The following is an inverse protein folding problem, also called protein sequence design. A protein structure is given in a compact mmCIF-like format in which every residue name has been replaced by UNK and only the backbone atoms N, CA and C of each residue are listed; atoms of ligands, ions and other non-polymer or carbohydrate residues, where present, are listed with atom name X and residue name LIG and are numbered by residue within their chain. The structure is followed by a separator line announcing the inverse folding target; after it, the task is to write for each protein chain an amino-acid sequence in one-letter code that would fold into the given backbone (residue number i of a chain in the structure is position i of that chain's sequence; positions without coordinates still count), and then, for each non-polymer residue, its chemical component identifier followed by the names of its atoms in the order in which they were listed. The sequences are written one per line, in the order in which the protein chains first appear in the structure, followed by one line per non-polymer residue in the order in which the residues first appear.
data_IF_690638868827
#
_entry.id   IF_690638868827
#
_cell.length_a   1.000
_cell.length_b   1.000
_cell.length_c   1.000
_cell.angle_alpha   90.00
_cell.angle_beta   90.00
_cell.angle_gamma   90.00
#
_symmetry.space_group_name_H-M   'P 1'
#
loop_
_entity.id
_entity.type
_entity.pdbx_description
1 polymer ?
#
# COMPACT_ATOMS: atom_id res chain seq x y z
N UNK A 1 -78.43 -10.85 -48.34
CA UNK A 1 -79.27 -9.66 -48.48
C UNK A 1 -79.05 -8.69 -47.36
N UNK A 2 -78.76 -6.95 -47.53
CA UNK A 2 -78.78 -5.60 -46.91
C UNK A 2 -78.02 -5.69 -45.73
N UNK A 3 -77.12 -4.95 -45.39
CA UNK A 3 -77.12 -3.62 -45.88
C UNK A 3 -76.53 -3.05 -44.96
N UNK A 4 -75.14 -2.07 -45.47
CA UNK A 4 -74.56 -1.14 -44.78
C UNK A 4 -75.17 0.11 -44.20
N UNK A 5 -74.64 0.81 -42.93
CA UNK A 5 -75.03 2.06 -42.57
C UNK A 5 -75.20 2.62 -41.27
N UNK A 6 -74.02 3.39 -40.67
CA UNK A 6 -73.53 4.26 -39.98
C UNK A 6 -74.21 5.26 -39.39
N UNK A 7 -73.13 5.63 -38.59
CA UNK A 7 -73.26 7.22 -37.95
C UNK A 7 -74.22 6.66 -36.42
N UNK A 8 -73.55 7.93 -35.53
CA UNK A 8 -73.11 9.06 -35.22
C UNK A 8 -72.64 9.58 -33.78
N UNK A 9 -71.58 9.77 -33.09
CA UNK A 9 -71.17 10.24 -32.14
C UNK A 9 -71.80 9.88 -30.77
N UNK A 10 -70.68 10.84 -29.91
CA UNK A 10 -69.99 11.77 -29.15
C UNK A 10 -69.23 11.07 -27.80
N UNK A 11 -67.96 11.54 -27.53
CA UNK A 11 -67.46 11.41 -26.04
C UNK A 11 -67.66 10.67 -24.68
N UNK A 12 -66.47 9.99 -24.02
CA UNK A 12 -65.32 9.92 -23.38
C UNK A 12 -64.68 9.37 -23.60
N UNK A 13 -63.08 10.07 -22.92
CA UNK A 13 -62.33 9.86 -22.07
C UNK A 13 -61.55 8.57 -21.19
N UNK A 14 -60.89 7.99 -22.19
CA UNK A 14 -59.85 7.87 -21.01
C UNK A 14 -59.59 6.51 -20.44
N UNK A 15 -57.85 5.74 -20.19
CA UNK A 15 -56.97 6.35 -20.14
C UNK A 15 -56.26 4.57 -20.73
N UNK A 16 -55.33 4.87 -21.64
CA UNK A 16 -53.92 3.73 -21.84
C UNK A 16 -52.95 4.02 -20.93
N UNK A 17 -52.23 2.66 -20.42
CA UNK A 17 -51.39 2.93 -19.68
C UNK A 17 -50.25 2.02 -20.15
N UNK A 18 -49.39 1.94 -21.19
CA UNK A 18 -48.13 1.16 -21.46
C UNK A 18 -47.30 1.03 -20.11
N UNK A 19 -47.26 -0.29 -19.65
CA UNK A 19 -46.39 -0.39 -19.32
C UNK A 19 -44.70 -0.70 -19.47
N UNK A 20 -44.07 -0.33 -20.21
CA UNK A 20 -42.99 -0.50 -20.34
C UNK A 20 -41.59 -0.56 -19.21
N UNK A 21 -41.57 -1.71 -19.10
CA UNK A 21 -40.57 -2.27 -18.12
C UNK A 21 -39.28 -2.23 -18.70
N UNK A 22 -38.75 -1.01 -18.08
CA UNK A 22 -37.41 -0.25 -18.39
C UNK A 22 -36.43 -0.99 -17.71
N UNK A 23 -35.85 -2.09 -18.07
CA UNK A 23 -34.52 -2.83 -17.72
C UNK A 23 -33.59 -2.31 -17.63
N UNK A 24 -33.83 -0.74 -16.30
CA UNK A 24 -32.55 -0.20 -15.67
C UNK A 24 -31.42 -1.24 -15.31
N UNK A 25 -30.66 -1.98 -15.52
CA UNK A 25 -29.68 -2.44 -14.91
C UNK A 25 -29.18 -1.67 -14.23
N UNK A 26 -29.18 -1.53 -12.76
CA UNK A 26 -28.48 -0.52 -11.49
C UNK A 26 -27.04 -1.15 -11.65
N UNK A 27 -26.27 -0.16 -11.62
CA UNK A 27 -24.57 -1.24 -11.68
C UNK A 27 -24.12 -0.59 -10.05
N UNK A 28 -24.18 -1.90 -9.05
CA UNK A 28 -24.13 -1.56 -7.82
C UNK A 28 -22.44 -1.29 -7.86
N UNK A 29 -21.70 -0.43 -8.62
CA UNK A 29 -20.59 -0.94 -8.55
C UNK A 29 -19.82 0.72 -8.29
N UNK A 30 -20.50 1.70 -8.29
CA UNK A 30 -20.18 3.28 -8.16
C UNK A 30 -20.51 3.63 -6.54
N UNK A 31 -21.22 3.33 -5.77
CA UNK A 31 -21.58 3.71 -4.43
C UNK A 31 -20.36 3.31 -3.81
N UNK A 32 -19.46 2.35 -4.08
CA UNK A 32 -18.25 2.01 -2.69
C UNK A 32 -17.10 2.81 -2.93
N UNK A 33 -17.25 3.11 -5.06
CA UNK A 33 -15.64 4.19 -4.94
C UNK A 33 -16.40 5.33 -4.20
N UNK A 34 -16.93 5.85 -4.90
CA UNK A 34 -17.61 7.49 -4.18
C UNK A 34 -17.91 7.49 -2.74
N UNK A 35 -17.96 6.52 -1.95
CA UNK A 35 -17.39 6.32 -0.79
C UNK A 35 -16.17 6.66 0.14
N UNK A 36 -15.21 5.55 -1.05
CA UNK A 36 -14.23 5.65 -0.58
C UNK A 36 -13.35 7.14 -0.76
N UNK A 37 -13.49 7.51 -2.10
CA UNK A 37 -12.41 8.72 -2.01
C UNK A 37 -13.74 9.98 -0.91
N UNK A 38 -14.41 9.98 -0.45
CA UNK A 38 -14.79 10.72 0.35
C UNK A 38 -14.84 10.36 2.09
N UNK A 39 -14.07 9.54 2.18
CA UNK A 39 -13.94 9.21 3.26
C UNK A 39 -12.46 9.34 3.35
N UNK A 40 -11.74 9.22 2.91
CA UNK A 40 -10.22 9.46 2.78
C UNK A 40 -10.19 11.16 2.43
N UNK A 41 -10.51 11.63 1.51
CA UNK A 41 -10.78 13.27 2.00
C UNK A 41 -11.23 13.61 3.19
N UNK A 42 -12.53 13.30 3.54
CA UNK A 42 -12.36 13.72 5.14
C UNK A 42 -11.61 13.37 6.27
N UNK A 43 -10.91 12.50 5.86
CA UNK A 43 -9.96 11.98 6.84
C UNK A 43 -8.63 12.82 6.87
N UNK A 44 -8.38 13.24 5.36
CA UNK A 44 -7.45 14.58 4.78
C UNK A 44 -7.79 15.58 5.94
N UNK A 45 -8.86 16.06 5.92
CA UNK A 45 -9.57 17.13 6.24
C UNK A 45 -9.23 17.32 8.23
N UNK A 46 -9.80 15.87 8.93
CA UNK A 46 -9.10 15.50 9.92
C UNK A 46 -7.97 15.64 10.67
N UNK A 47 -6.61 15.18 9.67
CA UNK A 47 -5.58 14.98 10.29
C UNK A 47 -4.69 16.27 9.50
N UNK A 48 -4.94 17.15 8.70
CA UNK A 48 -4.07 17.43 8.12
C UNK A 48 -3.61 18.80 8.79
N UNK A 49 -3.89 19.30 10.18
CA UNK A 49 -2.82 19.74 11.55
C UNK A 49 -1.79 18.79 11.89
N UNK A 50 -1.48 17.48 12.07
CA UNK A 50 -1.04 16.71 12.01
C UNK A 50 0.04 16.25 10.75
N UNK A 51 -0.70 16.51 9.64
CA UNK A 51 0.62 16.19 8.49
C UNK A 51 1.52 17.63 8.19
N UNK A 52 0.61 18.23 8.71
CA UNK A 52 1.62 20.00 9.06
C UNK A 52 2.49 20.48 10.19
N UNK A 53 2.75 19.41 11.45
CA UNK A 53 3.30 19.62 12.46
C UNK A 53 3.54 18.27 12.57
N UNK A 54 4.37 17.81 12.35
CA UNK A 54 5.42 16.46 13.27
C UNK A 54 5.99 16.68 13.39
N UNK A 55 6.80 15.16 13.62
CA UNK A 55 8.33 15.50 14.07
C UNK A 55 8.97 14.68 12.81
N UNK A 56 8.23 14.57 11.45
CA UNK A 56 9.02 13.77 10.59
C UNK A 56 9.39 14.95 9.44
N UNK A 57 9.02 16.09 9.38
CA UNK A 57 9.66 17.22 8.90
C UNK A 57 8.84 16.65 7.29
N UNK A 58 7.97 16.45 6.86
CA UNK A 58 7.33 15.33 5.44
C UNK A 58 5.98 15.81 6.32
N UNK A 59 5.00 15.77 5.23
CA UNK A 59 3.63 15.34 5.24
C UNK A 59 3.13 14.36 5.61
N UNK A 60 3.27 13.62 6.71
CA UNK A 60 3.27 12.32 7.42
C UNK A 60 2.74 11.97 8.34
N UNK A 61 1.46 11.36 8.33
CA UNK A 61 0.89 10.96 9.71
C UNK A 61 1.12 9.29 10.01
N UNK A 62 1.43 8.73 11.02
CA UNK A 62 0.86 7.54 11.17
C UNK A 62 0.77 7.21 12.57
N UNK A 63 -0.44 6.17 12.67
CA UNK A 63 -0.67 5.70 13.90
C UNK A 63 -0.19 4.08 13.52
N UNK A 64 -0.69 3.12 14.79
CA UNK A 64 -0.19 1.79 15.14
C UNK A 64 -1.47 1.61 15.82
N UNK A 65 -1.75 -0.04 16.01
CA UNK A 65 -2.36 -0.58 17.32
C UNK A 65 -1.78 -1.93 17.11
N UNK A 66 -2.06 -2.22 18.15
CA UNK A 66 -1.56 -3.76 18.75
C UNK A 66 -3.03 -4.66 19.36
N UNK A 67 -3.18 -5.59 18.48
CA UNK A 67 -4.34 -6.17 19.40
C UNK A 67 -4.09 -7.61 19.97
N UNK A 68 -4.39 -8.25 20.38
CA UNK A 68 -3.95 -9.52 21.09
C UNK A 68 -3.39 -10.41 20.16
N UNK A 69 -3.45 -10.88 18.75
CA UNK A 69 -3.35 -11.84 18.05
C UNK A 69 -3.21 -10.86 16.24
N UNK A 70 -3.25 -9.68 16.59
CA UNK A 70 -3.03 -8.96 15.27
C UNK A 70 -2.42 -7.34 15.85
N UNK A 71 -1.64 -6.85 14.29
CA UNK A 71 -1.26 -5.71 14.03
C UNK A 71 -1.57 -4.96 13.43
N UNK A 72 -1.77 -2.92 13.31
CA UNK A 72 -2.46 -2.63 12.47
C UNK A 72 -1.59 -1.09 12.49
N UNK A 73 -1.05 -1.00 11.49
CA UNK A 73 -0.15 -0.04 10.54
C UNK A 73 -1.09 0.96 10.00
N UNK A 74 -1.28 2.48 9.89
CA UNK A 74 -1.53 3.32 9.02
C UNK A 74 -1.10 4.48 8.89
N UNK A 75 -0.51 4.80 7.18
CA UNK A 75 0.67 6.06 7.28
C UNK A 75 -0.15 7.05 5.92
N UNK A 76 -0.68 7.75 6.46
CA UNK A 76 -1.11 8.68 5.79
C UNK A 76 0.10 9.88 5.04
N UNK A 77 0.53 10.28 3.86
CA UNK A 77 1.30 11.11 3.27
C UNK A 77 0.83 12.10 2.30
N UNK A 78 1.14 13.24 2.20
CA UNK A 78 1.01 14.27 0.71
C UNK A 78 1.96 13.66 0.01
N UNK A 79 2.17 13.72 -0.85
CA UNK A 79 3.03 13.20 -2.46
C UNK A 79 2.70 14.50 -2.86
N UNK A 80 4.15 15.49 -3.13
CA UNK A 80 4.21 16.41 -3.97
C UNK A 80 4.55 15.55 -5.51
N UNK A 81 3.34 15.02 -5.91
CA UNK A 81 3.60 14.38 -7.56
C UNK A 81 1.91 14.10 -7.55
N UNK A 82 1.72 14.59 -9.23
CA UNK A 82 0.72 14.55 -9.89
C UNK A 82 -0.25 13.33 -9.33
N UNK A 83 -1.28 13.02 -9.17
CA UNK A 83 -2.10 12.04 -9.03
C UNK A 83 -2.34 10.96 -9.90
N UNK A 84 -2.23 11.51 -11.48
CA UNK A 84 -1.89 10.67 -12.64
C UNK A 84 -0.75 9.82 -12.45
N UNK A 85 0.26 10.43 -12.26
CA UNK A 85 1.74 9.92 -12.28
C UNK A 85 1.79 8.57 -10.92
N UNK A 86 1.01 9.04 -9.64
CA UNK A 86 0.73 8.53 -8.54
C UNK A 86 0.37 7.00 -9.10
N UNK A 87 -1.32 7.14 -9.56
CA UNK A 87 -1.92 5.99 -9.71
C UNK A 87 -1.45 4.96 -10.76
N UNK A 88 -0.70 5.74 -11.73
CA UNK A 88 -0.16 4.54 -12.79
C UNK A 88 1.17 4.22 -12.35
N UNK A 89 1.92 4.61 -11.27
CA UNK A 89 2.62 4.13 -11.25
C UNK A 89 2.41 2.68 -9.76
N UNK A 90 1.56 2.96 -8.87
CA UNK A 90 1.07 2.21 -8.26
C UNK A 90 -0.12 0.82 -8.30
N UNK A 91 -0.43 1.50 -9.53
CA UNK A 91 -1.46 0.32 -10.60
C UNK A 91 -0.56 -1.08 -10.61
N UNK A 92 0.71 -1.00 -11.37
CA UNK A 92 1.51 -1.63 -12.01
C UNK A 92 2.18 -2.64 -10.93
N UNK A 93 2.21 -3.95 -11.10
CA UNK A 93 2.70 -5.12 -10.56
C UNK A 93 4.43 -4.89 -10.57
N UNK A 94 4.65 -4.84 -11.90
CA UNK A 94 6.10 -4.11 -12.22
C UNK A 94 6.53 -3.18 -11.10
N UNK A 95 5.93 -2.09 -10.62
CA UNK A 95 6.85 -1.24 -9.93
C UNK A 95 6.75 -1.45 -8.26
N UNK A 96 5.95 -2.49 -8.40
CA UNK A 96 5.53 -2.47 -6.88
C UNK A 96 7.39 -3.85 -6.62
N UNK A 97 7.69 -4.40 -7.97
CA UNK A 97 8.80 -4.98 -7.53
C UNK A 97 10.42 -4.30 -8.05
N UNK A 98 10.26 -2.66 -7.83
CA UNK A 98 11.06 -1.71 -8.19
C UNK A 98 11.40 -1.04 -6.45
N UNK A 99 9.68 -1.31 -6.00
CA UNK A 99 9.48 -0.31 -5.11
C UNK A 99 9.76 -1.19 -3.79
N UNK A 100 9.26 -2.28 -3.89
CA UNK A 100 9.58 -3.31 -2.48
C UNK A 100 10.99 -3.46 -1.85
N UNK A 101 12.22 -3.99 -2.77
CA UNK A 101 13.28 -4.57 -2.85
C UNK A 101 14.39 -2.88 -2.31
N UNK A 102 13.73 -2.28 -2.33
CA UNK A 102 14.52 -0.90 -1.30
C UNK A 102 14.23 -1.27 -0.17
N UNK A 103 13.19 -1.98 0.50
CA UNK A 103 13.46 -2.68 1.98
C UNK A 103 14.67 -3.13 2.08
N UNK A 104 15.32 -3.17 3.63
CA UNK A 104 16.81 -3.93 3.28
C UNK A 104 16.79 -5.24 3.29
N UNK A 105 15.51 -5.54 4.54
CA UNK A 105 14.99 -7.32 4.45
C UNK A 105 14.31 -7.72 3.24
N UNK A 106 13.63 -6.99 2.07
CA UNK A 106 13.32 -8.01 0.20
C UNK A 106 14.54 -8.05 0.08
N UNK A 107 14.54 -9.33 -0.32
CA UNK A 107 15.82 -10.10 -1.12
C UNK A 107 15.31 -9.82 -2.43
N UNK A 108 14.74 -10.15 -3.00
CA UNK A 108 13.58 -9.94 -4.11
C UNK A 108 11.70 -9.69 -4.19
N UNK A 109 11.93 -9.37 -5.12
CA UNK A 109 10.36 -9.04 -5.86
C UNK A 109 10.29 -9.60 -7.19
N UNK A 110 8.50 -10.60 -6.87
CA UNK A 110 8.88 -10.97 -8.69
C UNK A 110 7.29 -10.75 -8.51
N UNK A 111 6.80 -10.89 -10.13
CA UNK A 111 5.41 -10.58 -10.10
C UNK A 111 4.87 -12.11 -11.35
N UNK A 112 3.78 -12.34 -11.33
CA UNK A 112 3.50 -12.97 -12.60
C UNK A 112 1.95 -12.91 -12.67
N UNK A 113 1.33 -12.56 -13.68
CA UNK A 113 0.07 -12.39 -14.52
C UNK A 113 -0.98 -13.70 -14.27
N UNK A 114 -2.04 -13.12 -13.72
CA UNK A 114 -3.24 -14.41 -12.94
C UNK A 114 -3.98 -14.49 -13.55
N UNK A 115 -4.53 -14.58 -14.76
CA UNK A 115 -5.73 -14.19 -15.94
C UNK A 115 -5.65 -12.71 -15.45
N UNK A 116 -6.96 -11.98 -15.15
CA UNK A 116 -7.29 -10.23 -14.99
C UNK A 116 -6.59 -10.18 -14.35
N UNK A 117 -6.13 -10.95 -13.26
CA UNK A 117 -5.46 -10.20 -11.81
C UNK A 117 -3.50 -10.60 -11.75
N UNK A 118 -3.29 -10.00 -10.83
CA UNK A 118 -1.89 -10.38 -10.57
C UNK A 118 -1.06 -10.95 -9.96
N UNK A 119 -0.33 -11.49 -8.93
CA UNK A 119 0.45 -12.48 -7.75
C UNK A 119 1.77 -11.77 -7.96
N UNK A 120 1.87 -10.60 -6.64
CA UNK A 120 4.00 -10.29 -6.21
C UNK A 120 4.29 -11.83 -5.13
N UNK A 121 5.32 -12.21 -5.35
CA UNK A 121 5.85 -12.66 -4.39
C UNK A 121 6.91 -11.74 -3.90
N UNK A 122 6.80 -11.58 -2.60
CA UNK A 122 7.94 -10.67 -1.51
C UNK A 122 9.27 -11.78 -0.86
N UNK A 123 10.42 -11.59 -1.35
CA UNK A 123 11.63 -12.75 -0.65
C UNK A 123 11.93 -12.12 0.60
N UNK A 124 11.35 -12.04 1.98
CA UNK A 124 12.08 -11.70 3.10
C UNK A 124 12.31 -12.12 4.05
N UNK A 125 14.18 -11.72 3.69
CA UNK A 125 15.39 -12.64 4.12
C UNK A 125 15.80 -11.18 5.30
N UNK A 126 17.57 -11.25 5.55
CA UNK A 126 18.19 -10.76 6.94
C UNK A 126 18.47 -9.29 6.10
N UNK A 127 19.38 -8.48 7.24
CA UNK A 127 19.69 -7.26 6.94
C UNK A 127 21.12 -7.28 6.03
N UNK A 128 21.33 -8.19 5.54
CA UNK A 128 22.61 -8.35 4.32
C UNK A 128 22.16 -9.18 3.11
N UNK A 129 22.80 -9.49 2.48
CA UNK A 129 22.65 -10.13 1.25
C UNK A 129 22.28 -11.60 1.79
N UNK A 130 20.96 -11.97 0.82
CA UNK A 130 20.82 -13.14 0.67
C UNK A 130 20.36 -13.76 0.03
N UNK A 131 20.51 -14.90 -0.89
CA UNK A 131 19.54 -15.72 -2.11
C UNK A 131 18.27 -15.47 -1.85
N UNK A 132 16.93 -15.01 -2.93
CA UNK A 132 15.87 -15.26 -2.60
C UNK A 132 15.67 -16.69 -2.08
N UNK A 133 16.35 -18.08 -2.53
CA UNK A 133 15.63 -19.53 -2.07
C UNK A 133 16.27 -19.75 -0.66
N UNK A 134 16.90 -18.81 0.30
CA UNK A 134 17.12 -18.86 1.79
C UNK A 134 16.08 -17.55 2.57
N UNK A 135 15.31 -17.02 1.63
CA UNK A 135 14.46 -15.87 2.34
C UNK A 135 12.81 -16.55 2.67
N UNK A 136 12.37 -15.91 2.99
CA UNK A 136 10.49 -16.52 3.44
C UNK A 136 9.93 -15.76 2.29
N UNK A 137 9.15 -16.80 1.51
CA UNK A 137 8.20 -15.96 0.20
C UNK A 137 7.11 -15.86 1.24
N UNK A 138 6.58 -14.16 0.56
CA UNK A 138 5.28 -13.91 1.31
C UNK A 138 4.54 -13.65 -0.72
N UNK A 139 3.45 -14.55 -0.49
CA UNK A 139 2.69 -14.36 -1.62
C UNK A 139 1.26 -13.33 -1.13
N UNK A 140 1.59 -12.84 -2.27
CA UNK A 140 0.37 -11.75 -2.57
C UNK A 140 -0.61 -11.89 -3.92
N UNK A 141 -1.85 -11.88 -3.53
CA UNK A 141 -2.98 -11.55 -4.69
C UNK A 141 -2.87 -9.97 -4.82
N UNK A 142 -2.61 -9.37 -5.76
CA UNK A 142 -2.31 -7.93 -6.40
C UNK A 142 -3.71 -7.88 -6.68
N UNK A 143 -4.75 -6.56 -6.63
CA UNK A 143 -6.16 -6.32 -7.07
C UNK A 143 -5.90 -4.71 -7.14
N UNK A 144 -6.04 -4.28 -7.85
CA UNK A 144 -6.54 -3.28 -8.28
C UNK A 144 -8.08 -3.14 -7.80
N UNK A 145 -8.50 -2.38 -7.14
CA UNK A 145 -10.24 -2.31 -6.32
C UNK A 145 -10.92 -1.16 -6.97
N UNK A 146 -10.25 0.37 -7.21
CA UNK A 146 -10.73 1.13 -7.95
C UNK A 146 -9.54 1.66 -8.73
N UNK A 147 -9.66 2.18 -9.78
CA UNK A 147 -8.68 3.31 -10.65
C UNK A 147 -9.44 4.06 -11.49
N UNK A 148 -9.78 5.79 -11.13
CA UNK A 148 -10.79 6.71 -11.15
C UNK A 148 -9.66 7.68 -11.75
N UNK A 149 -10.29 8.65 -12.21
CA UNK A 149 -9.39 10.20 -12.14
C UNK A 149 -9.59 10.85 -10.32
N UNK A 150 -10.18 10.89 -9.91
CA UNK A 150 -9.94 11.18 -8.21
C UNK A 150 -9.73 10.34 -7.63
N UNK A 151 -9.60 9.02 -7.79
CA UNK A 151 -9.47 7.26 -6.48
C UNK A 151 -8.89 6.50 -7.13
N UNK A 152 -7.55 6.26 -6.18
CA UNK A 152 -7.42 4.89 -6.78
C UNK A 152 -7.39 4.06 -5.10
N UNK A 153 -7.68 2.98 -5.51
CA UNK A 153 -7.43 1.78 -4.44
C UNK A 153 -6.57 0.66 -4.81
N UNK A 154 -5.91 0.17 -4.22
CA UNK A 154 -5.63 -1.15 -4.58
C UNK A 154 -5.51 -1.90 -3.28
N UNK A 155 -5.22 -3.31 -3.00
CA UNK A 155 -5.17 -4.13 -1.86
C UNK A 155 -4.65 -5.32 -2.59
N UNK A 156 -3.41 -5.99 -1.77
CA UNK A 156 -2.15 -6.85 -1.55
C UNK A 156 -3.07 -7.98 -0.20
N UNK A 157 -3.19 -8.94 -0.93
CA UNK A 157 -3.60 -9.86 0.28
C UNK A 157 -2.54 -11.33 0.43
N UNK A 158 -2.62 -11.59 1.42
CA UNK A 158 -1.66 -13.13 2.00
C UNK A 158 -1.67 -13.32 2.85
N UNK A 159 -2.42 -14.93 2.82
CA UNK A 159 -3.16 -16.01 3.86
C UNK A 159 -1.40 -16.10 4.74
N UNK A 160 -0.57 -16.40 4.62
CA UNK A 160 0.35 -17.28 5.39
C UNK A 160 1.63 -16.34 4.77
N UNK A 161 2.52 -15.72 6.00
CA UNK A 161 3.48 -15.16 5.55
C UNK A 161 5.24 -15.56 6.70
N UNK A 162 5.93 -14.99 7.04
CA UNK A 162 7.37 -15.41 7.00
C UNK A 162 6.85 -15.70 8.73
N UNK A 163 7.86 -16.75 9.37
CA UNK A 163 7.90 -17.02 10.83
C UNK A 163 6.27 -17.35 11.84
N UNK A 164 5.28 -17.50 10.82
CA UNK A 164 3.78 -18.46 11.29
C UNK A 164 3.11 -16.88 11.45
N UNK A 165 3.45 -16.14 10.88
CA UNK A 165 2.43 -14.63 10.28
C UNK A 165 1.34 -15.08 9.47
N UNK A 166 0.26 -14.47 9.46
CA UNK A 166 -0.87 -14.85 8.84
C UNK A 166 -1.82 -13.62 8.40
N UNK A 167 -2.81 -13.65 7.41
CA UNK A 167 -3.86 -12.41 6.78
C UNK A 167 -3.19 -11.01 7.01
N UNK A 168 -2.10 -11.10 6.21
CA UNK A 168 -1.52 -10.33 5.28
C UNK A 168 -2.28 -9.46 4.53
N UNK A 169 -2.85 -8.09 4.67
CA UNK A 169 -3.39 -7.18 4.03
C UNK A 169 -2.44 -5.80 3.85
N UNK A 170 -2.29 -5.81 3.06
CA UNK A 170 -1.43 -3.86 2.27
C UNK A 170 -3.04 -3.54 1.76
N UNK A 171 -3.22 -1.89 2.17
CA UNK A 171 -4.46 -1.55 1.32
C UNK A 171 -3.79 0.08 1.07
N UNK A 172 -3.42 0.48 -0.14
CA UNK A 172 -3.34 1.85 -0.51
C UNK A 172 -4.49 2.05 -1.27
N UNK A 173 -4.63 3.34 -0.95
CA UNK A 173 -5.90 4.55 -1.30
C UNK A 173 -5.21 5.88 -1.85
N UNK A 174 -5.48 6.59 -2.96
CA UNK A 174 -5.07 7.61 -2.92
C UNK A 174 -5.58 8.75 -3.39
N UNK A 175 -6.02 9.87 -3.87
CA UNK A 175 -7.43 10.61 -4.12
C UNK A 175 -5.98 12.21 -4.42
N UNK A 176 -6.25 13.03 -5.57
CA UNK A 176 -5.77 13.75 -6.25
C UNK A 176 -6.25 15.45 -4.84
N UNK A 177 -5.33 15.84 -4.30
CA UNK A 177 -5.57 17.41 -3.51
C UNK A 177 -5.63 18.29 -4.62
N UNK A 178 -5.51 18.48 -5.94
CA UNK A 178 -5.82 19.39 -6.44
C UNK A 178 -4.06 19.71 -6.69
N UNK A 179 -3.69 20.85 -6.74
CA UNK A 179 -2.54 21.46 -7.01
C UNK A 179 -1.47 21.31 -6.12
N UNK A 180 -2.38 20.44 -4.94
CA UNK A 180 -1.28 20.47 -4.14
C UNK A 180 -0.53 18.88 -4.04
N UNK A 181 -1.06 18.21 -4.92
CA UNK A 181 -0.33 16.68 -5.03
C UNK A 181 -1.19 15.71 -4.75
N UNK A 182 -0.94 14.54 -3.95
CA UNK A 182 -1.67 13.44 -3.63
C UNK A 182 -1.34 13.16 -2.49
N UNK A 183 -2.51 12.79 -2.49
CA UNK A 183 -3.02 12.26 -0.59
C UNK A 183 -2.70 10.60 -0.77
N UNK A 184 -2.03 10.32 0.17
CA UNK A 184 -1.74 8.72 0.16
C UNK A 184 -2.18 8.25 1.28
N UNK A 185 -3.06 7.23 1.46
CA UNK A 185 -2.89 6.23 2.81
C UNK A 185 -2.30 4.91 2.29
N UNK A 186 -1.47 4.83 3.28
CA UNK A 186 -0.83 3.06 3.28
C UNK A 186 -1.52 1.95 4.71
N UNK A 187 -1.97 1.07 4.27
CA UNK A 187 -2.08 0.45 5.79
C UNK A 187 -2.00 -0.56 5.75
N UNK A 188 -1.54 -1.73 6.56
CA UNK A 188 -1.12 -3.07 7.03
C UNK A 188 -1.26 -3.45 7.90
N UNK A 189 -2.19 -4.79 7.48
CA UNK A 189 -2.72 -5.67 8.91
C UNK A 189 -1.78 -7.23 8.58
N UNK A 190 -1.53 -7.72 9.86
CA UNK A 190 -1.41 -8.94 9.29
C UNK A 190 -1.63 -9.45 11.43
N UNK A 191 -1.88 -10.66 11.35
CA UNK A 191 -2.59 -11.61 12.25
C UNK A 191 -1.25 -12.68 13.04
N UNK A 192 -1.10 -13.64 13.91
CA UNK A 192 -0.05 -14.24 14.40
C UNK A 192 -0.56 -15.27 15.31
N UNK A 193 -0.50 -16.27 15.41
CA UNK A 193 -0.62 -17.44 16.39
C UNK A 193 0.34 -17.22 17.73
N UNK A 194 -0.13 -17.96 18.70
CA UNK A 194 0.17 -18.18 19.94
C UNK A 194 1.57 -18.37 20.31
N UNK A 195 2.29 -19.18 19.27
CA UNK A 195 3.16 -19.47 19.25
C UNK A 195 4.40 -18.44 18.88
N UNK A 196 4.09 -17.98 17.35
CA UNK A 196 4.46 -16.69 16.45
C UNK A 196 4.33 -15.73 17.83
N UNK A 197 3.41 -15.20 18.25
CA UNK A 197 3.18 -14.20 19.54
C UNK A 197 4.38 -14.09 20.14
N UNK A 198 4.77 -15.98 21.05
CA UNK A 198 5.69 -16.02 22.59
C UNK A 198 6.87 -15.42 21.28
N UNK A 199 7.26 -16.06 20.76
CA UNK A 199 8.61 -15.71 19.72
C UNK A 199 9.17 -14.59 19.60
N UNK A 200 8.03 -13.67 19.11
CA UNK A 200 8.11 -12.24 18.88
C UNK A 200 8.08 -11.44 19.80
N UNK A 201 7.64 -11.95 21.21
CA UNK A 201 7.83 -11.32 22.11
C UNK A 201 9.11 -11.46 22.82
N UNK A 202 9.72 -12.63 23.09
CA UNK A 202 10.74 -13.01 23.29
C UNK A 202 11.79 -12.06 22.47
N UNK A 203 12.14 -12.06 21.15
CA UNK A 203 12.54 -11.55 20.10
C UNK A 203 12.90 -9.97 20.70
N UNK A 204 11.57 -9.25 20.92
CA UNK A 204 11.89 -7.96 21.60
C UNK A 204 12.17 -7.96 22.62
N UNK A 205 12.16 -8.94 23.61
CA UNK A 205 12.65 -9.01 25.15
C UNK A 205 14.63 -9.32 25.05
N UNK A 206 14.68 -9.74 23.97
CA UNK A 206 16.15 -9.64 23.85
C UNK A 206 16.69 -9.04 22.48
N UNK A 207 17.18 -9.90 21.30
CA UNK A 207 17.61 -9.05 20.35
C UNK A 207 16.92 -7.80 19.94
N UNK A 208 15.71 -7.50 19.95
CA UNK A 208 14.73 -6.89 19.60
C UNK A 208 14.79 -5.46 20.29
N UNK A 209 15.39 -5.20 21.78
CA UNK A 209 14.97 -4.71 22.34
C UNK A 209 15.50 -3.12 22.18
N UNK A 210 16.28 -2.82 22.06
CA UNK A 210 16.61 -1.50 21.85
C UNK A 210 16.01 -0.96 20.48
N UNK A 211 15.32 -1.82 19.49
CA UNK A 211 14.64 -1.29 18.45
C UNK A 211 12.73 -0.78 18.63
N UNK A 212 13.38 0.92 18.51
CA UNK A 212 12.03 2.17 18.69
C UNK A 212 11.28 2.25 17.51
N UNK A 213 9.79 2.00 17.75
CA UNK A 213 9.15 3.29 16.58
C UNK A 213 9.22 4.53 16.60
N UNK A 214 8.22 4.93 16.06
CA UNK A 214 7.72 6.38 15.75
C UNK A 214 6.79 6.96 16.76
N UNK A 215 6.04 6.81 17.02
CA UNK A 215 5.22 6.91 18.41
C UNK A 215 5.70 7.20 19.65
N UNK A 216 5.55 8.30 20.13
CA UNK A 216 5.97 8.69 21.48
C UNK A 216 4.45 8.31 22.10
N UNK A 217 5.05 8.10 23.52
CA UNK A 217 4.18 7.91 24.47
C UNK A 217 5.11 8.27 26.44
N UNK A 218 3.35 8.73 26.89
CA UNK A 218 3.80 9.42 28.09
C UNK A 218 3.90 10.72 28.44
N UNK A 219 4.13 11.36 29.58
CA UNK A 219 3.59 12.83 29.82
C UNK A 219 4.82 13.79 29.24
N UNK A 220 4.77 15.20 28.88
CA UNK A 220 5.41 16.06 28.19
C UNK A 220 6.47 15.90 29.30
N UNK A 221 7.78 16.12 29.03
CA UNK A 221 9.28 15.70 29.65
C UNK A 221 9.53 14.40 30.46
N UNK A 222 8.73 13.21 29.78
CA UNK A 222 9.13 11.96 29.83
C UNK A 222 8.32 10.65 28.78
N UNK A 223 8.34 11.51 28.02
CA UNK A 223 7.91 10.65 26.47
C UNK A 223 8.92 9.52 25.97
N UNK A 224 8.78 8.45 25.99
CA UNK A 224 9.54 7.53 25.18
C UNK A 224 9.10 6.74 24.21
N UNK A 225 9.71 6.26 22.99
CA UNK A 225 9.27 5.75 21.66
C UNK A 225 8.61 4.67 22.11
N UNK A 226 7.77 3.87 21.22
CA UNK A 226 7.34 2.63 21.56
C UNK A 226 8.16 1.37 20.86
N UNK A 227 8.26 0.38 21.56
CA UNK A 227 9.17 -0.30 21.50
C UNK A 227 8.56 -1.78 20.55
N UNK A 228 8.82 -3.13 20.72
CA UNK A 228 8.33 -4.33 20.66
C UNK A 228 7.53 -4.38 19.02
N UNK A 229 6.31 -5.17 19.29
CA UNK A 229 6.02 -5.54 17.79
C UNK A 229 5.38 -4.07 17.24
N UNK A 230 4.26 -3.56 18.08
CA UNK A 230 4.28 -2.01 17.45
C UNK A 230 5.40 -1.30 16.60
N UNK A 231 6.40 -0.93 17.46
CA UNK A 231 7.53 -0.07 17.27
C UNK A 231 7.93 -1.07 16.17
N UNK A 232 8.24 -1.98 15.75
CA UNK A 232 8.89 -2.80 14.67
C UNK A 232 7.84 -2.36 13.49
N UNK A 233 6.58 -2.85 13.53
CA UNK A 233 5.25 -2.29 12.33
C UNK A 233 5.67 -1.16 11.95
N UNK A 234 5.69 0.15 12.92
CA UNK A 234 6.18 1.30 12.29
C UNK A 234 7.45 1.86 11.58
N UNK A 235 8.36 0.96 11.76
CA UNK A 235 9.45 1.14 11.11
C UNK A 235 9.85 0.64 9.67
N UNK A 236 8.60 -0.63 9.69
CA UNK A 236 8.80 -1.02 8.11
C UNK A 236 7.58 0.14 7.16
N UNK A 237 6.79 0.59 8.14
CA UNK A 237 5.62 1.13 7.24
C UNK A 237 6.50 2.54 6.96
N UNK A 238 7.25 2.95 8.04
CA UNK A 238 7.82 4.39 7.47
C UNK A 238 9.14 3.65 5.91
N UNK A 239 9.41 2.70 6.14
CA UNK A 239 10.82 2.19 5.70
C UNK A 239 10.04 2.12 3.66
N UNK A 240 9.11 1.51 3.82
CA UNK A 240 7.92 1.69 2.76
C UNK A 240 7.18 3.00 2.24
N UNK A 241 6.68 3.43 2.56
CA UNK A 241 6.45 5.32 2.77
C UNK A 241 8.07 5.82 1.52
N UNK A 242 8.74 5.68 2.38
CA UNK A 242 10.32 6.35 1.92
C UNK A 242 10.37 5.58 0.54
N UNK A 243 10.19 4.18 0.47
CA UNK A 243 10.42 3.55 -0.70
C UNK A 243 9.62 3.94 -1.83
N UNK A 244 8.56 4.27 -1.37
CA UNK A 244 7.18 5.11 -2.43
C UNK A 244 8.13 6.07 -2.79
N UNK A 245 8.25 6.94 -1.96
CA UNK A 245 8.78 8.52 -2.20
C UNK A 245 9.85 8.68 -3.19
N UNK A 246 10.86 7.80 -3.03
CA UNK A 246 12.44 7.15 -3.34
C UNK A 246 11.34 6.71 -5.40
N UNK A 247 10.37 5.76 -5.10
CA UNK A 247 10.49 5.56 -6.43
C UNK A 247 9.69 6.62 -7.23
N UNK A 248 8.68 7.38 -6.71
CA UNK A 248 8.44 8.67 -7.94
C UNK A 248 9.33 10.05 -7.92
N UNK A 249 10.16 9.88 -6.82
CA UNK A 249 11.34 11.17 -6.99
C UNK A 249 12.11 10.50 -7.87
N UNK A 250 12.47 9.41 -8.96
CA UNK A 250 13.27 8.94 -9.45
C UNK A 250 12.79 9.02 -10.81
N UNK A 251 11.24 8.72 -10.99
CA UNK A 251 11.14 8.86 -12.27
C UNK A 251 11.46 9.82 -13.63
N UNK A 252 12.12 10.55 -12.66
CA UNK A 252 12.61 12.00 -13.91
C UNK A 252 13.87 11.28 -14.19
N UNK A 253 14.69 10.57 -13.88
CA UNK A 253 15.55 9.72 -14.18
C UNK A 253 15.57 8.95 -15.41
N UNK A 254 16.68 8.67 -16.47
CA UNK A 254 16.86 8.11 -17.37
C UNK A 254 16.51 6.20 -17.32
N UNK A 255 15.74 5.29 -17.64
CA UNK A 255 15.19 4.74 -16.86
C UNK A 255 16.85 3.59 -16.52
N UNK A 256 17.41 3.30 -17.13
CA UNK A 256 19.34 2.83 -16.96
C UNK A 256 19.59 3.41 -15.61
N UNK A 257 19.60 4.42 -15.14
CA UNK A 257 19.95 5.29 -14.09
C UNK A 257 19.11 5.04 -13.04
N UNK A 258 17.71 4.81 -13.23
CA UNK A 258 16.66 4.78 -11.92
C UNK A 258 17.39 3.82 -10.82
N UNK A 259 17.75 2.93 -10.81
CA UNK A 259 17.80 1.23 -10.36
C UNK A 259 19.14 2.09 -9.16
N UNK A 260 19.83 2.66 -9.87
CA UNK A 260 21.16 3.17 -8.48
C UNK A 260 20.76 4.31 -8.20
N UNK A 261 20.10 5.36 -8.94
CA UNK A 261 19.55 6.46 -7.94
C UNK A 261 18.53 6.02 -6.96
N UNK A 262 17.63 5.32 -7.27
CA UNK A 262 16.74 4.82 -6.17
C UNK A 262 17.53 4.20 -5.04
N UNK A 263 18.22 3.48 -5.32
CA UNK A 263 19.11 2.71 -4.07
C UNK A 263 19.65 3.97 -3.13
N UNK A 264 20.35 4.98 -3.74
CA UNK A 264 21.44 5.88 -3.06
C UNK A 264 20.08 7.16 -2.24
N UNK A 265 18.97 7.05 -3.24
CA UNK A 265 17.88 7.97 -2.29
C UNK A 265 17.50 7.32 -1.44
N UNK A 266 16.86 5.95 -1.35
CA UNK A 266 15.98 5.51 -0.58
C UNK A 266 16.83 5.72 0.73
N UNK A 267 18.48 5.32 0.69
CA UNK A 267 19.27 5.12 1.76
C UNK A 267 19.47 6.43 2.40
N UNK A 268 19.46 7.77 1.55
CA UNK A 268 19.39 8.56 2.60
C UNK A 268 18.26 9.24 2.99
N UNK A 269 16.89 8.65 2.37
CA UNK A 269 15.43 9.06 3.15
C UNK A 269 16.12 8.65 4.71
N UNK A 270 16.43 7.35 4.74
CA UNK A 270 16.26 6.62 5.95
C UNK A 270 16.99 6.79 6.47
N UNK A 271 17.96 6.88 6.11
CA UNK A 271 19.52 7.63 7.06
C UNK A 271 19.39 9.08 7.93
N UNK A 272 17.98 9.89 7.87
CA UNK A 272 17.64 10.52 8.72
C UNK A 272 17.03 10.66 9.76
N UNK A 273 16.98 9.16 9.62
CA UNK A 273 15.81 8.47 11.04
C UNK A 273 16.96 7.60 11.62
N UNK A 274 18.45 7.79 12.53
CA UNK A 274 19.08 6.72 12.44
C UNK A 274 18.69 5.80 13.75
N UNK A 275 18.12 6.39 14.26
CA UNK A 275 17.44 5.89 15.69
C UNK A 275 16.32 4.50 15.92
N UNK A 276 15.64 4.63 14.91
CA UNK A 276 14.65 4.06 14.29
C UNK A 276 15.09 3.21 12.88
N UNK A 277 15.63 3.64 11.80
CA UNK A 277 15.99 2.81 10.76
C UNK A 277 17.63 2.72 10.25
N UNK A 278 18.24 3.24 10.99
CA UNK A 278 19.57 2.73 10.57
C UNK A 278 19.98 1.16 11.14
N UNK A 279 20.27 0.50 9.98
CA UNK A 279 21.10 -1.05 10.22
C UNK A 279 22.29 -1.11 9.74
N UNK A 280 22.67 -1.01 8.54
CA UNK A 280 23.81 -0.72 7.92
C UNK A 280 24.69 0.27 7.09
N UNK A 281 25.69 0.37 6.78
CA UNK A 281 26.04 1.39 6.34
C UNK A 281 26.16 1.52 4.68
N UNK A 282 25.91 2.85 4.07
CA UNK A 282 25.63 2.68 2.94
C UNK A 282 26.35 1.92 1.93
N UNK A 283 27.42 1.96 1.43
CA UNK A 283 28.53 0.67 0.70
C UNK A 283 27.73 -0.45 0.79
N UNK A 284 27.89 -0.77 2.18
CA UNK A 284 27.00 -1.94 2.51
C UNK A 284 25.37 -2.23 1.65
N UNK A 285 25.05 -1.46 1.90
CA UNK A 285 23.72 -1.37 1.48
C UNK A 285 23.26 -1.25 -0.10
N UNK A 286 24.24 -0.68 -0.78
CA UNK A 286 24.17 -0.57 -2.24
C UNK A 286 24.34 -1.94 -2.73
N UNK A 287 25.78 -2.30 -2.08
CA UNK A 287 26.66 -3.85 -2.74
C UNK A 287 25.46 -4.54 -2.32
N UNK A 288 24.82 -4.59 -1.66
CA UNK A 288 23.68 -6.30 -1.36
C UNK A 288 22.96 -6.47 -2.02
N UNK A 289 21.96 -4.79 -2.43
CA UNK A 289 21.03 -4.45 -3.44
C UNK A 289 21.33 -5.06 -4.71
N UNK A 290 22.37 -4.43 -5.29
CA UNK A 290 22.66 -4.74 -6.72
C UNK A 290 22.63 -6.74 -7.09
N UNK A 291 23.68 -6.95 -6.08
CA UNK A 291 23.41 -8.66 -5.81
C UNK A 291 22.39 -9.11 -5.44
N UNK A 292 21.41 -8.65 -5.14
CA UNK A 292 19.85 -8.65 -4.82
C UNK A 292 19.31 -8.80 -6.15
N UNK A 293 19.73 -7.44 -6.73
CA UNK A 293 18.51 -7.65 -8.06
C UNK A 293 18.85 -8.20 -9.53
N UNK A 294 20.02 -8.70 -9.09
CA UNK A 294 20.75 -9.64 -10.37
C UNK A 294 20.18 -10.99 -10.24
N UNK A 295 19.56 -11.58 -8.95
CA UNK A 295 19.26 -12.76 -8.31
C UNK A 295 17.49 -12.41 -8.66
N UNK A 296 16.98 -11.26 -8.26
CA UNK A 296 15.50 -10.94 -8.84
C UNK A 296 14.96 -10.72 -10.15
N UNK A 297 16.14 -10.35 -11.30
CA UNK A 297 15.95 -10.64 -12.42
C UNK A 297 16.09 -12.13 -13.11
N UNK A 298 17.27 -12.75 -12.79
CA UNK A 298 16.96 -14.45 -12.92
C UNK A 298 15.77 -14.91 -12.74
N UNK A 299 15.26 -14.42 -11.44
CA UNK A 299 14.03 -15.20 -10.52
C UNK A 299 13.01 -14.89 -11.59
N UNK A 300 12.69 -13.49 -11.55
CA UNK A 300 10.96 -12.84 -12.50
C UNK A 300 11.72 -13.74 -14.31
N UNK A 301 12.97 -13.76 -14.56
CA UNK A 301 12.91 -14.94 -15.35
C UNK A 301 12.42 -15.92 -15.89
N UNK A 302 12.84 -16.81 -14.94
CA UNK A 302 12.21 -18.25 -14.89
C UNK A 302 11.40 -18.65 -14.33
N UNK A 303 10.46 -17.87 -13.30
CA UNK A 303 9.41 -17.72 -12.22
C UNK A 303 8.03 -16.60 -12.88
N UNK A 304 8.83 -15.46 -13.90
CA UNK A 304 7.57 -14.19 -13.64
C UNK A 304 6.28 -14.74 -15.13
N UNK A 305 6.37 -15.77 -15.52
CA UNK A 305 5.64 -16.00 -16.61
C UNK A 305 4.17 -16.83 -15.98
#
# INVERSE_FOLDING_TARGET
MGSAGRLQRVCLVAVVLFVVAFLCGTGFAADTEQTGERALLAKYGEIKSKLDKNQFGAPIFLESKEGHDSVRVDMYGVFHFPFETVRDALQSPSAWCEITPLHINIKACIYRKVKQNAQLTLYSGRKYFQPPSDAYPLKLAFKVAASQPQYLELNLVGDEGPLGTKDHRIGVQAVPLGGQGTFLHFSYTYSHGTMARMAIKTYFATLGRDKVGFTMVGEDGKQEYIEGVRGAVERNTMRYYLALQTYLETLKYPEKERFEQRLSRWYDLTAKYPRQLKEIDKPAYLNNKRLERAQQEALQSKEGN
#
